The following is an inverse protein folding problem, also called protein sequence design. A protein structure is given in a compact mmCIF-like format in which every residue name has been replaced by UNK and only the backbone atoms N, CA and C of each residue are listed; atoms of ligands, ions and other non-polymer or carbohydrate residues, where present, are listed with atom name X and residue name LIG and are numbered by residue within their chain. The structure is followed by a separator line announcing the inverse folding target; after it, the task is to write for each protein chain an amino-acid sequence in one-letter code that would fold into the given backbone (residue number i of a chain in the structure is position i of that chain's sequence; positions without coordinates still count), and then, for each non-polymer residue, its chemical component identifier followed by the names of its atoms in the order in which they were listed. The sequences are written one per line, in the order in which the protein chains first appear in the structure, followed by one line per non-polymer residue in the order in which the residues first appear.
data_IF_721721631163
#
_entry.id   IF_721721631163
#
_cell.length_a   1.000
_cell.length_b   1.000
_cell.length_c   1.000
_cell.angle_alpha   90.00
_cell.angle_beta   90.00
_cell.angle_gamma   90.00
#
_symmetry.space_group_name_H-M   'P 1'
#
loop_
_entity.id
_entity.type
_entity.pdbx_description
1 polymer ?
#
# COMPACT_ATOMS: atom_id res chain seq x y z
N UNK A 1 4.90 15.45 20.58
CA UNK A 1 6.18 14.27 20.13
C UNK A 1 5.03 12.49 20.98
N UNK A 2 4.18 12.79 22.16
CA UNK A 2 3.80 11.55 22.26
C UNK A 2 3.06 10.98 21.29
N UNK A 3 1.83 11.89 20.38
CA UNK A 3 1.25 11.54 19.64
C UNK A 3 1.85 10.84 18.30
N UNK A 4 3.08 11.75 18.04
CA UNK A 4 3.98 10.99 16.99
C UNK A 4 4.43 9.74 17.11
N UNK A 5 4.71 8.94 18.77
CA UNK A 5 5.03 8.29 18.55
C UNK A 5 4.40 7.19 19.31
N UNK A 6 3.27 7.40 19.63
CA UNK A 6 2.20 6.28 20.31
C UNK A 6 0.43 6.79 19.93
N UNK A 7 0.51 7.84 18.93
CA UNK A 7 -1.04 8.06 18.12
C UNK A 7 -2.06 6.57 17.85
N UNK A 8 -1.14 5.97 16.84
CA UNK A 8 -1.48 4.84 16.52
C UNK A 8 -2.45 3.78 17.67
N UNK A 9 -1.41 3.84 18.92
CA UNK A 9 -2.14 3.03 19.68
C UNK A 9 -3.58 3.34 20.28
N UNK A 10 -4.50 4.34 20.16
CA UNK A 10 -5.80 5.02 20.18
C UNK A 10 -6.41 4.80 18.79
N UNK A 11 -5.72 4.59 17.23
CA UNK A 11 -6.30 4.52 16.50
C UNK A 11 -7.43 3.76 16.10
N UNK A 12 -8.21 3.47 15.13
CA UNK A 12 -9.23 2.83 14.76
C UNK A 12 -8.67 1.71 13.67
N UNK A 13 -8.20 0.70 14.29
CA UNK A 13 -7.16 0.16 13.43
C UNK A 13 -7.82 -1.08 12.91
N UNK A 14 -8.55 -1.48 14.13
CA UNK A 14 -9.20 -2.69 13.95
C UNK A 14 -10.74 -3.07 13.62
N UNK A 15 -10.72 -3.31 12.11
CA UNK A 15 -12.35 -3.66 12.20
C UNK A 15 -13.40 -4.15 12.52
N UNK A 16 -12.75 -5.06 13.31
CA UNK A 16 -13.68 -6.31 13.51
C UNK A 16 -14.22 -5.83 15.96
N UNK A 17 -13.07 -4.84 15.66
CA UNK A 17 -13.72 -3.54 17.35
C UNK A 17 -13.57 -4.53 18.46
N UNK A 18 -12.80 -5.87 18.20
CA UNK A 18 -12.55 -7.01 19.36
C UNK A 18 -11.99 -6.58 20.83
N UNK A 19 -11.25 -4.83 20.85
CA UNK A 19 -10.86 -4.74 21.36
C UNK A 19 -11.02 -3.21 21.64
N UNK A 20 -11.54 -2.45 22.61
CA UNK A 20 -11.62 -0.99 22.77
C UNK A 20 -10.43 -0.55 23.11
N UNK A 21 -9.94 0.69 22.44
CA UNK A 21 -8.44 0.93 22.44
C UNK A 21 -8.57 1.85 24.02
N UNK A 22 -7.42 1.50 24.53
CA UNK A 22 -6.60 1.82 25.67
C UNK A 22 -6.17 3.16 25.92
N UNK A 23 -6.76 4.37 26.36
CA UNK A 23 -5.85 5.87 26.62
C UNK A 23 -4.90 5.76 26.98
N UNK A 24 -3.42 5.61 26.25
CA UNK A 24 -1.85 5.77 27.11
C UNK A 24 -2.23 7.07 28.30
N UNK A 25 -1.75 7.12 29.31
CA UNK A 25 -1.70 8.05 30.26
C UNK A 25 -0.88 9.36 29.16
N UNK A 26 0.28 9.11 28.35
CA UNK A 26 0.89 9.98 27.94
C UNK A 26 0.60 10.51 26.39
N UNK A 27 -0.86 9.64 26.15
CA UNK A 27 -2.12 10.89 25.34
C UNK A 27 -2.89 12.17 25.81
N UNK A 28 -3.04 11.50 27.29
CA UNK A 28 -4.08 12.64 28.39
C UNK A 28 -3.59 13.83 29.09
N UNK A 29 -3.77 14.88 28.79
CA UNK A 29 -3.55 16.40 28.68
C UNK A 29 -3.60 16.62 30.21
N UNK A 30 -4.28 15.52 30.54
CA UNK A 30 -4.65 15.84 32.09
C UNK A 30 -3.37 15.19 32.85
N UNK A 31 -2.37 14.76 32.36
CA UNK A 31 -1.13 14.20 32.87
C UNK A 31 -0.14 15.27 32.72
N UNK A 32 -0.17 16.26 32.10
CA UNK A 32 0.58 17.52 31.83
C UNK A 32 0.15 18.35 32.60
N UNK A 33 -1.20 18.37 33.25
CA UNK A 33 -1.70 19.59 34.17
C UNK A 33 -2.74 20.48 33.35
N UNK A 34 -2.99 19.87 31.98
CA UNK A 34 -3.97 20.71 31.02
C UNK A 34 -5.12 20.14 31.12
N UNK A 35 -6.39 20.79 31.35
CA UNK A 35 -7.59 21.11 31.62
C UNK A 35 -8.63 21.60 30.59
N UNK A 36 -9.98 21.00 30.29
CA UNK A 36 -10.76 21.72 29.82
C UNK A 36 -10.56 23.24 29.68
N UNK A 37 -10.41 23.69 30.39
CA UNK A 37 -10.15 25.53 30.95
C UNK A 37 -8.49 25.94 30.21
N UNK A 38 -8.25 25.04 29.82
CA UNK A 38 -6.61 25.37 28.54
C UNK A 38 -6.46 25.06 27.23
N UNK A 39 -8.07 24.53 27.48
CA UNK A 39 -8.35 24.54 25.52
C UNK A 39 -8.09 26.01 24.21
N UNK A 40 -8.61 26.60 25.46
CA UNK A 40 -8.92 28.33 24.32
C UNK A 40 -7.41 28.78 24.77
N UNK A 41 -6.42 28.82 25.54
CA UNK A 41 -4.86 29.09 25.50
C UNK A 41 -4.04 28.89 24.41
N UNK A 42 -3.54 29.88 23.81
CA UNK A 42 -2.42 29.88 22.69
C UNK A 42 -1.57 29.56 23.39
N UNK A 43 -0.91 28.42 22.58
CA UNK A 43 0.48 27.55 22.72
C UNK A 43 1.36 28.23 21.58
N UNK A 44 2.75 27.57 21.93
CA UNK A 44 3.88 27.95 20.45
C UNK A 44 3.58 26.03 20.16
N UNK A 45 3.54 25.87 18.82
CA UNK A 45 2.81 24.71 18.63
C UNK A 45 4.15 23.91 17.76
N UNK A 46 5.40 24.24 17.52
CA UNK A 46 6.68 24.16 17.48
C UNK A 46 6.65 23.02 15.97
N UNK A 47 5.87 24.29 14.95
CA UNK A 47 5.39 23.61 13.63
C UNK A 47 4.43 22.53 13.59
N UNK A 48 3.94 21.84 14.38
CA UNK A 48 2.72 21.27 13.88
C UNK A 48 1.54 21.75 13.72
N UNK A 49 0.68 21.46 12.49
CA UNK A 49 -0.10 22.08 11.44
C UNK A 49 0.42 23.03 10.75
N UNK A 50 1.76 23.36 10.59
CA UNK A 50 2.42 24.57 9.56
C UNK A 50 2.25 26.01 10.45
N UNK A 51 1.49 26.08 11.67
CA UNK A 51 1.55 27.51 12.37
C UNK A 51 2.37 27.52 13.37
N UNK A 52 2.94 28.69 13.70
CA UNK A 52 3.78 29.00 14.98
C UNK A 52 2.93 28.86 15.89
N UNK A 53 1.92 29.65 16.15
CA UNK A 53 0.44 29.41 17.37
C UNK A 53 -0.75 28.95 16.66
N UNK A 54 -0.99 28.18 18.11
CA UNK A 54 -2.17 27.67 18.08
C UNK A 54 -3.11 27.68 19.28
N UNK A 55 -4.48 27.20 19.69
CA UNK A 55 -4.89 26.92 20.93
C UNK A 55 -4.69 25.58 21.22
N UNK A 56 -5.00 25.23 22.33
CA UNK A 56 -4.84 23.70 23.04
C UNK A 56 -5.38 22.60 21.93
N UNK A 57 -6.79 23.26 22.07
CA UNK A 57 -8.29 22.49 21.13
C UNK A 57 -8.10 22.29 19.89
N UNK A 58 -7.06 23.40 19.02
CA UNK A 58 -6.72 22.99 17.47
C UNK A 58 -5.72 22.41 17.47
N UNK A 59 -4.98 22.24 18.56
CA UNK A 59 -3.57 21.50 18.64
C UNK A 59 -3.57 19.93 18.29
N UNK A 60 -4.44 20.05 19.35
CA UNK A 60 -4.93 18.24 19.94
C UNK A 60 -5.52 17.50 18.81
N UNK A 61 -6.63 19.26 18.29
CA UNK A 61 -7.74 18.31 16.98
C UNK A 61 -6.56 18.02 15.77
N UNK A 62 -5.24 18.83 15.44
CA UNK A 62 -4.51 18.09 14.79
C UNK A 62 -3.98 16.90 14.75
N UNK A 63 -3.11 16.87 16.13
CA UNK A 63 -2.36 15.71 16.29
C UNK A 63 -3.27 14.45 16.57
N UNK A 64 -4.72 14.69 16.65
CA UNK A 64 -5.62 13.75 16.57
C UNK A 64 -5.90 13.41 15.09
N UNK A 65 -6.42 13.67 14.48
CA UNK A 65 -6.70 13.95 12.82
C UNK A 65 -5.62 12.83 12.50
N UNK A 66 -4.29 13.38 12.78
CA UNK A 66 -3.46 13.34 12.46
C UNK A 66 -2.69 11.08 12.41
N UNK A 67 -3.36 11.28 13.91
CA UNK A 67 -2.40 9.78 14.70
C UNK A 67 -3.59 9.42 15.48
N UNK A 68 -4.52 9.56 15.67
CA UNK A 68 -5.56 8.69 16.33
C UNK A 68 -6.97 8.33 15.56
N UNK A 69 -7.09 8.50 13.80
CA UNK A 69 -8.16 8.28 13.21
C UNK A 69 -7.98 6.89 12.90
N UNK A 70 -8.14 6.56 11.68
CA UNK A 70 -8.49 5.42 11.20
C UNK A 70 -7.17 4.97 10.13
N UNK A 71 -6.09 5.79 10.56
CA UNK A 71 -4.70 5.71 9.92
C UNK A 71 -3.67 5.62 11.09
N UNK A 72 -2.84 3.94 11.36
CA UNK A 72 -1.84 4.51 12.32
C UNK A 72 -0.32 4.30 11.33
N UNK A 73 0.68 5.70 12.11
CA UNK A 73 1.13 6.28 11.37
C UNK A 73 2.64 6.00 12.09
N UNK A 74 3.82 5.24 12.06
CA UNK A 74 4.57 4.95 12.58
C UNK A 74 5.78 5.42 12.02
N UNK A 75 6.65 6.44 12.13
CA UNK A 75 7.53 7.03 11.62
C UNK A 75 8.98 7.39 12.26
N UNK A 76 8.50 7.69 13.59
CA UNK A 76 10.27 8.18 14.79
C UNK A 76 10.89 7.29 14.98
N UNK A 77 10.61 6.17 14.22
CA UNK A 77 12.38 5.45 14.11
C UNK A 77 13.05 5.76 13.17
N UNK A 78 12.78 6.77 12.13
CA UNK A 78 13.53 7.02 10.67
C UNK A 78 14.40 7.89 11.26
N UNK A 79 15.72 7.53 11.13
CA UNK A 79 17.24 8.51 11.53
C UNK A 79 17.09 9.94 10.65
N UNK A 80 16.80 9.81 9.29
CA UNK A 80 16.52 11.05 8.91
C UNK A 80 15.63 12.42 9.16
N UNK A 81 16.21 13.45 9.68
CA UNK A 81 15.37 14.34 10.54
C UNK A 81 14.36 14.97 9.27
N UNK A 82 14.75 14.64 7.87
CA UNK A 82 14.11 16.10 6.73
C UNK A 82 13.23 14.72 5.83
N UNK A 83 13.52 13.45 5.89
CA UNK A 83 12.30 12.46 6.34
C UNK A 83 11.37 12.39 7.45
N UNK A 84 11.54 12.69 8.52
CA UNK A 84 10.62 12.89 9.74
C UNK A 84 9.93 13.99 9.32
N UNK A 85 10.78 15.09 8.93
CA UNK A 85 10.18 16.58 8.54
C UNK A 85 8.58 16.52 7.68
N UNK A 86 9.27 15.39 6.28
CA UNK A 86 8.61 15.34 5.17
C UNK A 86 7.06 14.53 5.43
N UNK A 87 6.97 13.28 6.34
CA UNK A 87 6.09 12.90 7.27
C UNK A 87 5.49 13.42 7.42
N UNK A 88 5.68 15.00 8.56
CA UNK A 88 5.10 15.60 9.85
C UNK A 88 4.43 16.63 8.74
N UNK A 89 4.90 17.15 8.19
CA UNK A 89 4.32 17.91 6.72
C UNK A 89 3.01 17.19 5.95
N UNK A 90 3.49 16.02 5.73
CA UNK A 90 2.39 15.22 4.99
C UNK A 90 1.23 14.80 5.56
N UNK A 91 0.89 14.60 6.97
CA UNK A 91 0.33 14.56 8.09
C UNK A 91 -0.69 15.49 8.83
N UNK A 92 0.39 16.33 9.20
CA UNK A 92 -0.07 17.75 10.52
C UNK A 92 -0.68 18.62 9.71
N UNK A 93 -2.12 18.86 10.26
CA UNK A 93 -2.83 19.94 9.65
C UNK A 93 -3.54 19.73 7.76
N UNK A 94 -3.02 18.39 7.49
CA UNK A 94 -3.87 18.02 6.16
C UNK A 94 -5.80 17.70 6.59
N UNK A 95 -6.51 18.62 5.86
CA UNK A 95 -7.48 18.24 5.99
C UNK A 95 -8.30 17.51 5.20
N UNK A 96 -9.25 16.64 5.48
CA UNK A 96 -10.11 15.40 4.98
C UNK A 96 -10.22 15.71 3.32
N UNK A 97 -10.65 17.17 3.32
CA UNK A 97 -11.02 17.46 1.96
C UNK A 97 -10.02 17.92 1.10
N UNK A 98 -8.69 18.19 1.42
CA UNK A 98 -7.77 17.92 0.48
C UNK A 98 -7.38 17.42 -0.49
N UNK A 99 -7.68 16.13 -0.01
CA UNK A 99 -7.83 14.67 -0.78
C UNK A 99 -8.86 14.71 -2.03
N UNK A 100 -8.33 15.50 -2.73
CA UNK A 100 -9.61 15.27 -3.76
C UNK A 100 -10.12 13.69 -4.57
N UNK A 101 -10.54 13.13 -4.18
CA UNK A 101 -11.00 11.75 -4.43
C UNK A 101 -11.84 11.46 -5.76
N UNK A 102 -11.44 11.20 -6.64
CA UNK A 102 -12.62 10.74 -7.64
C UNK A 102 -13.35 9.70 -7.35
N UNK A 103 -14.78 9.85 -6.53
CA UNK A 103 -15.84 9.16 -6.30
C UNK A 103 -16.28 8.20 -7.54
N UNK A 104 -16.24 8.41 -8.62
CA UNK A 104 -16.89 7.52 -9.61
C UNK A 104 -15.44 6.93 -10.40
N UNK A 105 -14.53 7.30 -10.23
CA UNK A 105 -13.26 6.47 -10.69
C UNK A 105 -13.19 5.17 -9.73
N UNK A 106 -13.30 5.16 -8.84
CA UNK A 106 -13.34 4.78 -7.22
C UNK A 106 -14.31 3.60 -7.18
N UNK A 107 -15.88 4.07 -7.72
CA UNK A 107 -16.62 3.20 -7.55
C UNK A 107 -16.91 2.16 -9.05
N UNK A 108 -16.09 2.65 -10.08
CA UNK A 108 -15.95 2.33 -11.32
C UNK A 108 -14.68 1.18 -11.49
N UNK A 109 -14.00 1.31 -10.25
CA UNK A 109 -12.70 0.39 -9.75
C UNK A 109 -13.55 -0.74 -8.94
N UNK A 110 -14.11 -0.71 -8.26
CA UNK A 110 -14.68 -1.76 -7.15
C UNK A 110 -15.93 -2.13 -7.89
N UNK A 111 -16.75 -1.48 -8.77
CA UNK A 111 -17.44 -2.15 -9.86
C UNK A 111 -16.99 -3.31 -10.63
N UNK A 112 -15.67 -2.96 -10.70
CA UNK A 112 -14.87 -4.25 -11.77
C UNK A 112 -14.17 -5.48 -10.77
N UNK A 113 -14.25 -5.22 -9.91
CA UNK A 113 -13.06 -5.81 -8.88
C UNK A 113 -14.30 -7.13 -8.35
N UNK A 114 -15.91 -6.72 -8.29
CA UNK A 114 -16.79 -7.21 -7.68
C UNK A 114 -17.51 -8.03 -8.43
N UNK A 115 -17.69 -7.10 -9.93
CA UNK A 115 -18.24 -8.12 -11.01
C UNK A 115 -17.20 -9.14 -11.21
N UNK A 116 -15.98 -9.11 -11.69
CA UNK A 116 -15.23 -10.17 -11.86
C UNK A 116 -14.59 -11.52 -10.84
N UNK A 117 -15.25 -11.13 -9.60
CA UNK A 117 -15.20 -11.81 -8.80
C UNK A 117 -16.73 -12.95 -8.75
N UNK A 118 -17.55 -11.62 -9.05
CA UNK A 118 -19.19 -12.84 -8.75
C UNK A 118 -18.88 -13.65 -10.25
N UNK A 119 -18.55 -12.89 -11.24
CA UNK A 119 -18.55 -13.64 -12.66
C UNK A 119 -17.83 -15.10 -12.23
N UNK A 120 -16.49 -15.03 -11.59
CA UNK A 120 -15.88 -16.42 -11.83
C UNK A 120 -16.54 -17.00 -10.82
N UNK A 121 -17.49 -16.67 -9.67
CA UNK A 121 -17.85 -17.28 -8.82
C UNK A 121 -19.06 -18.01 -8.95
N UNK A 122 -19.83 -17.63 -10.10
CA UNK A 122 -20.81 -18.30 -10.88
C UNK A 122 -20.35 -19.34 -11.93
N UNK A 123 -19.89 -18.98 -12.90
CA UNK A 123 -19.21 -19.77 -13.82
C UNK A 123 -18.52 -20.77 -13.42
N UNK A 124 -17.49 -20.97 -12.70
CA UNK A 124 -16.71 -21.89 -12.02
C UNK A 124 -16.39 -22.19 -10.74
N UNK A 125 -17.93 -22.56 -10.30
CA UNK A 125 -18.31 -23.72 -9.28
C UNK A 125 -17.49 -24.33 -9.03
N UNK A 126 -17.11 -24.31 -7.53
CA UNK A 126 -16.25 -25.54 -6.80
C UNK A 126 -14.40 -25.36 -7.41
N UNK A 127 -14.10 -24.79 -8.00
CA UNK A 127 -12.65 -24.07 -8.76
C UNK A 127 -12.15 -23.53 -7.99
N UNK A 128 -11.00 -23.72 -7.12
CA UNK A 128 -10.22 -22.65 -6.20
C UNK A 128 -9.88 -21.50 -7.46
N UNK A 129 -10.13 -20.06 -6.41
CA UNK A 129 -9.94 -18.80 -7.14
C UNK A 129 -9.38 -18.48 -6.36
N UNK A 130 -9.32 -18.20 -5.15
CA UNK A 130 -8.39 -17.05 -3.97
C UNK A 130 -9.29 -15.74 -4.12
N UNK A 131 -10.23 -15.35 -4.21
CA UNK A 131 -10.98 -14.33 -4.39
C UNK A 131 -10.08 -12.76 -3.94
N UNK A 132 -10.85 -12.04 -3.91
CA UNK A 132 -10.46 -11.13 -3.14
C UNK A 132 -11.79 -10.11 -2.31
N UNK A 133 -12.81 -11.20 -1.94
CA UNK A 133 -14.14 -10.75 -1.57
C UNK A 133 -13.75 -10.28 0.32
N UNK A 134 -13.87 -8.94 0.27
CA UNK A 134 -14.10 -8.46 1.55
C UNK A 134 -13.11 -7.76 1.29
N UNK A 135 -11.76 -7.65 0.35
CA UNK A 135 -10.94 -6.78 0.02
C UNK A 135 -10.78 -5.69 -1.23
N UNK A 136 -12.11 -5.89 -1.74
CA UNK A 136 -11.54 -4.84 -3.48
C UNK A 136 -11.46 -3.72 -3.04
N UNK A 137 -11.29 -2.93 -2.03
CA UNK A 137 -11.11 -1.37 -2.12
C UNK A 137 -9.51 -1.82 -2.55
N UNK A 138 -8.50 -2.94 -2.36
CA UNK A 138 -7.13 -2.75 -2.84
C UNK A 138 -6.80 -2.45 -3.83
N UNK A 139 -8.00 -2.82 -5.02
CA UNK A 139 -7.84 -2.49 -6.63
C UNK A 139 -8.11 -0.98 -6.42
N UNK A 140 -8.84 -0.28 -6.66
CA UNK A 140 -8.94 1.34 -6.71
C UNK A 140 -7.72 1.90 -5.76
N UNK A 141 -7.27 1.65 -4.73
CA UNK A 141 -6.07 1.71 -3.60
C UNK A 141 -4.44 1.81 -5.10
N UNK A 142 -4.21 0.48 -5.58
CA UNK A 142 -3.82 0.12 -6.73
C UNK A 142 -3.77 1.47 -7.45
N UNK A 143 -5.03 0.99 -8.48
CA UNK A 143 -5.19 2.17 -9.41
C UNK A 143 -4.68 3.32 -8.93
N UNK A 144 -5.03 4.00 -7.78
CA UNK A 144 -4.39 5.23 -7.02
C UNK A 144 -3.01 5.52 -7.20
N UNK A 145 -2.06 4.51 -6.81
CA UNK A 145 -0.78 4.70 -6.56
C UNK A 145 0.03 4.33 -7.87
N UNK A 146 -0.63 3.97 -9.07
CA UNK A 146 -0.39 3.68 -10.20
C UNK A 146 -0.50 4.72 -11.15
N UNK A 147 -1.40 5.64 -11.33
CA UNK A 147 -1.62 6.77 -11.65
C UNK A 147 -0.84 7.84 -11.06
N UNK A 148 -0.64 8.02 -9.82
CA UNK A 148 0.57 8.67 -9.03
C UNK A 148 2.15 8.50 -9.68
N UNK A 149 2.03 7.41 -9.40
CA UNK A 149 3.72 6.46 -10.17
C UNK A 149 3.73 7.59 -11.58
N UNK A 150 2.54 7.06 -12.35
CA UNK A 150 2.90 7.16 -14.03
C UNK A 150 3.39 8.59 -13.96
N UNK A 151 2.09 9.17 -13.19
CA UNK A 151 2.08 10.67 -13.27
C UNK A 151 3.43 11.77 -13.07
N UNK A 152 4.55 11.16 -11.27
CA UNK A 152 5.41 11.46 -11.70
C UNK A 152 6.68 10.71 -12.30
N UNK A 153 6.39 10.53 -13.58
CA UNK A 153 7.37 9.61 -14.62
C UNK A 153 8.15 8.71 -14.12
N UNK A 154 7.56 7.43 -13.29
CA UNK A 154 8.17 6.40 -12.78
C UNK A 154 8.42 5.61 -14.25
N UNK A 155 9.66 4.77 -14.23
CA UNK A 155 10.08 4.01 -15.66
C UNK A 155 8.66 2.28 -15.55
N UNK A 156 8.51 2.27 -14.18
CA UNK A 156 7.72 0.74 -13.91
C UNK A 156 7.63 0.61 -13.22
N UNK A 157 6.45 -0.64 -12.49
CA UNK A 157 6.04 -0.66 -11.18
C UNK A 157 6.06 -2.30 -11.43
N UNK A 158 6.69 -3.22 -10.34
CA UNK A 158 6.93 -4.79 -10.21
C UNK A 158 5.98 -5.22 -9.26
N UNK A 159 5.09 -5.96 -8.97
CA UNK A 159 4.22 -6.11 -7.85
C UNK A 159 4.45 -7.39 -7.82
N UNK A 160 4.60 -7.83 -6.66
CA UNK A 160 4.48 -9.47 -5.59
C UNK A 160 3.58 -9.36 -4.43
N UNK A 161 3.07 -10.11 -4.73
CA UNK A 161 1.80 -10.74 -4.23
C UNK A 161 1.64 -12.57 -3.87
N UNK A 162 0.44 -12.90 -3.00
CA UNK A 162 0.39 -14.10 -2.50
C UNK A 162 -1.01 -14.51 -3.48
N UNK A 163 -1.32 -15.73 -3.54
CA UNK A 163 -2.10 -16.16 -4.27
C UNK A 163 -4.20 -15.05 -3.99
N UNK A 164 -4.40 -14.93 -3.18
CA UNK A 164 -5.57 -13.96 -2.50
C UNK A 164 -5.64 -12.84 -3.33
N UNK A 165 -6.34 -12.49 -4.14
CA UNK A 165 -6.84 -11.39 -5.48
C UNK A 165 -6.10 -11.57 -5.98
N UNK A 166 -5.20 -12.22 -7.20
CA UNK A 166 -4.03 -12.19 -7.88
C UNK A 166 -5.07 -12.27 -9.01
N UNK A 167 -5.82 -12.85 -9.47
CA UNK A 167 -6.61 -12.92 -10.25
C UNK A 167 -7.26 -11.62 -10.91
N UNK A 168 -7.87 -10.89 -10.21
CA UNK A 168 -8.54 -9.61 -9.96
C UNK A 168 -7.35 -8.90 -10.56
N UNK A 169 -5.69 -8.68 -9.57
CA UNK A 169 -5.06 -7.73 -9.75
C UNK A 169 -4.36 -7.97 -11.27
N UNK A 170 -4.48 -9.21 -12.10
CA UNK A 170 -3.63 -9.34 -13.20
C UNK A 170 -4.93 -8.83 -14.21
N UNK A 171 -6.59 -9.03 -14.22
CA UNK A 171 -7.61 -8.43 -14.84
C UNK A 171 -7.44 -6.88 -14.63
N UNK A 172 -7.35 -6.16 -13.80
CA UNK A 172 -7.91 -4.90 -13.55
C UNK A 172 -6.57 -4.24 -13.43
N UNK A 173 -5.87 -4.36 -12.85
CA UNK A 173 -4.32 -3.61 -12.95
C UNK A 173 -3.42 -3.71 -13.85
N UNK A 174 -2.99 -4.71 -13.79
CA UNK A 174 -1.91 -5.73 -15.16
C UNK A 174 -2.54 -5.41 -16.54
N UNK A 175 -3.72 -5.91 -16.42
CA UNK A 175 -4.38 -5.87 -17.58
C UNK A 175 -4.38 -6.89 -18.10
N UNK A 176 -4.56 -7.99 -17.94
CA UNK A 176 -4.25 -9.14 -18.47
C UNK A 176 -5.86 -9.69 -19.36
N UNK A 177 -6.09 -9.87 -20.27
CA UNK A 177 -7.23 -10.42 -21.18
C UNK A 177 -7.96 -11.16 -20.40
N UNK A 178 -9.10 -11.26 -20.19
CA UNK A 178 -9.78 -11.89 -19.43
C UNK A 178 -10.10 -13.32 -20.10
N UNK A 179 -10.04 -13.39 -21.26
CA UNK A 179 -10.26 -14.46 -22.68
C UNK A 179 -8.74 -15.34 -21.66
N UNK A 180 -7.78 -15.18 -21.97
CA UNK A 180 -6.51 -15.64 -21.24
C UNK A 180 -6.88 -16.28 -20.25
N UNK A 181 -7.18 -15.51 -18.52
CA UNK A 181 -7.70 -16.18 -17.62
C UNK A 181 -8.99 -17.16 -17.93
N UNK A 182 -9.70 -16.76 -18.81
CA UNK A 182 -10.95 -17.99 -18.31
C UNK A 182 -10.30 -19.43 -18.96
N UNK A 183 -9.70 -19.66 -20.02
CA UNK A 183 -8.86 -20.17 -20.95
C UNK A 183 -7.75 -21.48 -19.82
N UNK A 184 -7.21 -20.20 -19.19
CA UNK A 184 -6.34 -21.40 -17.97
C UNK A 184 -7.62 -21.90 -17.11
N UNK A 185 -9.01 -20.87 -16.69
CA UNK A 185 -9.63 -22.25 -15.79
C UNK A 185 -10.32 -23.32 -16.53
N UNK A 186 -10.26 -23.16 -18.06
CA UNK A 186 -10.80 -24.37 -18.37
C UNK A 186 -10.12 -25.57 -18.89
N UNK A 187 -8.69 -25.36 -18.38
CA UNK A 187 -7.53 -26.18 -18.37
C UNK A 187 -6.26 -26.16 -19.85
N UNK A 188 -6.60 -24.73 -20.95
CA UNK A 188 -6.02 -24.63 -21.31
C UNK A 188 -4.26 -24.06 -20.77
N UNK A 189 -3.22 -24.48 -21.07
CA UNK A 189 -1.92 -23.71 -20.81
C UNK A 189 -1.22 -22.94 -22.29
N UNK A 190 -1.14 -21.86 -22.20
CA UNK A 190 0.07 -21.54 -23.33
C UNK A 190 1.18 -22.14 -23.36
N UNK A 191 1.34 -22.82 -24.78
CA UNK A 191 2.66 -23.75 -24.34
C UNK A 191 3.99 -22.68 -24.71
N UNK A 192 3.77 -21.23 -24.85
CA UNK A 192 4.93 -20.45 -24.65
C UNK A 192 5.23 -19.62 -23.18
N UNK A 193 4.16 -20.37 -22.85
CA UNK A 193 4.42 -19.78 -21.12
C UNK A 193 6.23 -20.77 -20.75
N UNK A 194 7.16 -19.91 -20.29
CA UNK A 194 8.14 -20.28 -19.27
C UNK A 194 7.88 -21.32 -18.40
N UNK A 195 6.82 -21.03 -17.74
CA UNK A 195 6.37 -21.63 -16.64
C UNK A 195 5.84 -22.89 -16.85
N UNK A 196 6.41 -24.53 -16.53
CA UNK A 196 6.22 -25.48 -17.16
C UNK A 196 4.71 -26.08 -16.79
N UNK A 197 4.36 -26.96 -17.53
CA UNK A 197 3.10 -27.20 -17.68
C UNK A 197 2.78 -27.90 -15.71
N UNK A 198 2.12 -27.41 -15.30
CA UNK A 198 1.35 -27.72 -14.08
C UNK A 198 1.33 -26.56 -12.72
N UNK A 199 2.06 -25.59 -13.62
CA UNK A 199 1.56 -24.78 -12.42
C UNK A 199 -0.15 -23.73 -12.32
N UNK A 200 0.08 -23.62 -10.57
CA UNK A 200 -1.84 -23.16 -10.85
C UNK A 200 -1.97 -21.93 -11.70
N UNK A 201 -2.91 -21.94 -11.57
CA UNK A 201 -3.27 -20.02 -12.75
C UNK A 201 -2.93 -18.71 -12.02
N UNK A 202 -3.30 -18.83 -10.53
CA UNK A 202 -3.05 -18.32 -9.53
C UNK A 202 -1.58 -18.43 -8.99
N UNK A 203 -0.69 -18.69 -9.42
CA UNK A 203 0.63 -18.62 -9.27
C UNK A 203 1.17 -17.49 -10.81
N UNK A 204 0.93 -17.54 -11.97
CA UNK A 204 1.36 -16.83 -13.10
C UNK A 204 1.35 -15.63 -12.64
N UNK A 205 2.61 -15.31 -13.56
CA UNK A 205 2.65 -13.82 -13.07
C UNK A 205 2.19 -13.10 -14.75
N UNK A 206 2.22 -11.62 -15.15
CA UNK A 206 1.62 -11.23 -16.66
C UNK A 206 2.64 -9.61 -16.18
N UNK A 207 3.18 -9.32 -17.63
CA UNK A 207 3.76 -7.82 -17.84
C UNK A 207 2.35 -7.08 -18.66
N UNK A 208 2.37 -6.23 -18.21
CA UNK A 208 1.21 -4.90 -19.06
C UNK A 208 2.12 -3.44 -19.03
N UNK A 209 0.96 -2.22 -19.64
CA UNK A 209 0.79 -1.51 -19.72
C UNK A 209 -0.10 -0.76 -18.85
N UNK A 210 0.17 -0.02 -17.52
CA UNK A 210 -0.60 0.73 -17.26
C UNK A 210 -1.11 2.00 -17.74
N UNK A 211 -2.20 2.52 -18.28
CA UNK A 211 -2.96 3.73 -18.67
C UNK A 211 -3.26 4.68 -17.84
N UNK A 212 -2.58 5.54 -16.86
CA UNK A 212 -3.11 6.34 -16.07
C UNK A 212 -4.45 7.45 -16.85
N UNK A 213 -5.02 8.35 -16.23
CA UNK A 213 -5.80 9.01 -16.07
C UNK A 213 -5.95 10.42 -16.89
N UNK A 214 -4.35 10.57 -17.06
CA UNK A 214 -3.76 11.66 -17.90
C UNK A 214 -3.22 11.55 -19.37
N UNK A 215 -3.55 9.88 -19.24
CA UNK A 215 -2.93 9.14 -21.09
C UNK A 215 -1.66 8.63 -20.86
N UNK A 216 -0.99 9.24 -19.73
CA UNK A 216 0.63 8.82 -19.39
C UNK A 216 0.12 7.06 -19.20
N UNK A 217 1.67 6.30 -20.23
CA UNK A 217 1.64 5.02 -20.01
C UNK A 217 3.12 4.68 -18.74
N UNK A 218 3.08 3.56 -17.82
CA UNK A 218 3.74 3.00 -17.25
C UNK A 218 4.22 1.54 -17.29
N UNK A 219 5.16 0.87 -17.13
CA UNK A 219 5.20 -0.55 -17.73
C UNK A 219 4.80 -1.53 -16.08
N UNK A 220 3.82 -2.43 -16.07
CA UNK A 220 3.82 -2.94 -14.94
C UNK A 220 4.05 -4.58 -15.10
N UNK A 221 4.47 -4.94 -14.27
CA UNK A 221 4.84 -6.68 -13.90
C UNK A 221 4.45 -6.90 -12.71
N UNK A 222 3.28 -8.29 -12.49
CA UNK A 222 3.09 -8.76 -11.49
C UNK A 222 3.73 -10.10 -11.42
N UNK A 223 5.29 -10.44 -10.25
CA UNK A 223 5.63 -11.34 -10.72
C UNK A 223 5.42 -13.08 -10.54
N UNK A 224 5.63 -13.93 -11.37
CA UNK A 224 4.95 -15.16 -10.68
C UNK A 224 5.66 -15.36 -9.47
N UNK A 225 4.86 -16.54 -8.64
CA UNK A 225 5.27 -16.74 -7.31
C UNK A 225 4.90 -18.21 -6.76
N UNK A 226 5.20 -19.05 -6.45
CA UNK A 226 4.89 -20.53 -5.72
C UNK A 226 3.53 -20.25 -4.53
N UNK A 227 3.75 -21.10 -4.03
CA UNK A 227 2.84 -21.00 -2.99
C UNK A 227 3.28 -20.27 -1.28
N UNK A 228 4.72 -20.55 -1.35
CA UNK A 228 5.03 -20.08 -0.30
C UNK A 228 5.11 -18.47 -0.22
N UNK A 229 4.69 -18.47 0.75
CA UNK A 229 4.26 -16.90 1.07
C UNK A 229 4.98 -16.01 1.43
N UNK A 230 5.26 -14.66 1.27
CA UNK A 230 6.18 -13.97 1.34
C UNK A 230 7.71 -14.24 0.40
N UNK A 231 8.31 -15.08 -0.23
CA UNK A 231 9.10 -15.94 -0.59
C UNK A 231 9.60 -14.55 -2.32
N UNK A 232 8.54 -13.93 -2.47
CA UNK A 232 8.61 -13.26 -3.75
C UNK A 232 9.18 -11.96 -3.49
N UNK A 233 8.84 -11.57 -2.51
CA UNK A 233 9.48 -10.09 -1.31
C UNK A 233 11.02 -10.12 -2.48
N UNK A 234 12.09 -10.78 -2.06
CA UNK A 234 13.20 -10.93 -2.62
C UNK A 234 13.65 -10.69 -3.78
N UNK A 235 12.77 -11.83 -4.91
CA UNK A 235 12.41 -11.40 -5.85
C UNK A 235 11.97 -10.44 -6.52
N UNK A 236 10.86 -9.56 -6.22
CA UNK A 236 10.49 -8.24 -6.36
C UNK A 236 11.49 -7.59 -6.54
N UNK A 237 12.24 -7.15 -5.09
CA UNK A 237 13.08 -6.34 -4.63
C UNK A 237 14.31 -6.58 -5.42
N UNK A 238 14.44 -7.42 -5.80
CA UNK A 238 16.02 -7.85 -6.88
C UNK A 238 15.40 -7.29 -8.46
N UNK A 239 14.25 -7.63 -8.47
CA UNK A 239 14.03 -7.55 -10.05
C UNK A 239 13.86 -5.85 -10.47
N UNK A 240 13.45 -4.94 -9.78
CA UNK A 240 13.18 -3.85 -9.18
C UNK A 240 14.59 -3.21 -9.46
N UNK A 241 15.81 -3.55 -8.59
CA UNK A 241 17.16 -3.49 -8.51
C UNK A 241 17.61 -3.61 -9.90
N UNK A 242 17.63 -4.85 -10.57
CA UNK A 242 18.33 -4.80 -11.66
C UNK A 242 17.51 -3.97 -12.82
N UNK A 243 16.20 -3.36 -12.70
CA UNK A 243 15.84 -2.64 -14.14
C UNK A 243 16.24 -1.31 -13.84
N UNK A 244 16.82 -0.86 -12.31
CA UNK A 244 17.20 0.71 -11.99
C UNK A 244 18.31 0.25 -12.20
N UNK A 245 19.22 -0.24 -12.15
CA UNK A 245 20.71 -0.48 -12.72
C UNK A 245 20.85 -0.08 -14.49
N UNK A 246 19.84 -0.93 -14.74
CA UNK A 246 19.54 -0.51 -16.37
C UNK A 246 19.19 0.27 -17.17
N UNK A 247 18.89 1.59 -16.20
CA UNK A 247 18.49 3.10 -16.82
C UNK A 247 19.61 3.57 -17.22
N UNK A 248 19.74 4.49 -17.89
CA UNK A 248 20.57 5.27 -18.39
C UNK A 248 20.25 6.84 -19.20
N UNK A 249 20.74 8.06 -18.07
CA UNK A 249 21.56 7.70 -16.50
C UNK A 249 20.74 7.02 -15.68
N UNK A 250 21.60 6.80 -14.70
CA UNK A 250 20.78 6.44 -13.30
C UNK A 250 20.10 7.54 -12.87
N UNK A 251 18.57 7.08 -12.92
CA UNK A 251 17.46 7.67 -12.42
C UNK A 251 17.62 7.20 -10.68
N UNK A 252 17.66 7.63 -9.82
CA UNK A 252 17.65 6.71 -8.94
C UNK A 252 16.09 6.48 -7.94
N UNK A 253 15.66 4.92 -8.29
CA UNK A 253 14.24 5.19 -7.50
C UNK A 253 13.15 4.99 -8.53
N UNK A 254 13.52 4.75 -9.84
CA UNK A 254 12.25 5.30 -10.80
C UNK A 254 11.63 4.23 -11.18
N UNK A 255 11.67 2.69 -10.52
CA UNK A 255 10.89 1.86 -10.63
C UNK A 255 10.30 1.41 -9.62
N UNK A 256 9.02 1.60 -9.17
CA UNK A 256 8.21 1.15 -7.93
C UNK A 256 8.29 -0.68 -7.67
N UNK A 257 9.03 -0.67 -6.52
CA UNK A 257 8.07 -2.06 -5.91
C UNK A 257 7.22 -1.80 -5.15
N UNK A 258 6.24 -2.70 -5.39
CA UNK A 258 4.66 -3.03 -4.57
C UNK A 258 4.43 -4.36 -4.22
N UNK A 259 4.73 -4.55 -2.78
CA UNK A 259 3.82 -6.11 -2.37
C UNK A 259 2.63 -5.77 -1.02
N UNK A 260 1.76 -7.08 -1.70
CA UNK A 260 0.92 -6.73 -1.37
C UNK A 260 0.77 -8.50 -0.27
N UNK A 261 0.78 -8.63 0.96
CA UNK A 261 0.68 -9.12 1.84
C UNK A 261 -0.81 -9.56 2.77
N UNK A 262 -0.55 -11.32 3.05
CA UNK A 262 -1.53 -11.28 4.31
C UNK A 262 -0.64 -10.69 5.64
N UNK A 263 -1.17 -10.14 6.51
CA UNK A 263 -0.74 -9.47 8.14
C UNK A 263 -0.21 -10.51 8.89
N UNK A 264 -0.97 -11.99 8.83
CA UNK A 264 -0.08 -13.34 9.50
C UNK A 264 1.24 -13.66 8.80
N UNK A 265 1.15 -13.45 7.16
CA UNK A 265 2.56 -14.05 6.26
C UNK A 265 3.76 -12.73 6.86
N UNK A 266 3.11 -12.05 6.68
CA UNK A 266 4.01 -10.49 6.84
C UNK A 266 4.51 -10.52 8.32
N UNK A 267 4.16 -10.69 9.48
CA UNK A 267 4.30 -10.87 10.48
C UNK A 267 5.54 -12.17 10.78
N UNK A 268 5.27 -13.06 9.92
CA UNK A 268 5.15 -14.85 10.98
C UNK A 268 6.40 -15.18 10.07
N UNK A 269 6.99 -14.56 8.88
CA UNK A 269 7.52 -15.27 7.70
C UNK A 269 9.06 -14.62 8.16
N UNK A 270 10.43 -15.20 8.27
CA UNK A 270 11.53 -14.32 8.64
C UNK A 270 12.20 -14.01 6.90
N UNK A 271 11.70 -14.44 5.68
CA UNK A 271 12.26 -13.79 4.98
C UNK A 271 12.04 -12.28 5.00
N UNK A 272 10.97 -11.69 5.33
CA UNK A 272 10.21 -10.21 5.71
C UNK A 272 11.34 -9.55 6.69
N UNK A 273 11.64 -9.74 7.10
CA UNK A 273 12.45 -9.56 8.13
C UNK A 273 13.96 -9.49 7.78
N UNK A 274 14.24 -10.14 6.74
CA UNK A 274 15.71 -10.10 5.86
C UNK A 274 15.59 -9.25 5.05
N UNK A 275 14.29 -9.24 4.00
CA UNK A 275 14.20 -7.63 3.20
C UNK A 275 14.30 -6.75 3.97
N UNK A 276 13.54 -6.28 4.76
CA UNK A 276 13.91 -5.27 5.87
C UNK A 276 14.97 -5.12 6.41
N UNK A 277 16.27 -5.84 6.68
CA UNK A 277 17.59 -5.82 6.99
C UNK A 277 18.54 -5.76 5.77
N UNK A 278 18.31 -5.70 4.55
CA UNK A 278 18.76 -5.83 3.27
C UNK A 278 18.48 -4.33 2.59
N UNK A 279 16.74 -3.61 2.97
CA UNK A 279 16.34 -2.32 2.46
C UNK A 279 17.85 -1.47 2.78
N UNK A 280 17.94 -0.95 3.40
CA UNK A 280 19.29 -0.04 3.51
C UNK A 280 20.64 -0.16 3.61
N UNK A 281 21.03 -1.13 2.63
CA UNK A 281 22.45 -1.88 2.21
C UNK A 281 22.50 -1.41 0.63
N UNK A 282 23.22 -1.00 0.38
CA UNK A 282 24.06 0.01 -0.79
C UNK A 282 23.43 -0.93 -1.86
N UNK A 283 23.52 -2.36 -1.85
CA UNK A 283 24.02 -3.05 -2.70
C UNK A 283 22.47 -3.80 -3.13
N UNK A 284 21.85 -3.87 -2.34
CA UNK A 284 19.91 -4.17 -2.74
C UNK A 284 18.90 -2.92 -2.25
N UNK A 285 19.35 -1.69 -1.85
CA UNK A 285 18.77 -0.64 -1.76
C UNK A 285 17.78 -0.33 -2.81
N UNK A 286 16.19 0.47 -3.14
CA UNK A 286 16.03 0.18 -4.27
C UNK A 286 14.77 1.43 -4.15
N UNK A 287 15.15 2.35 -2.98
CA UNK A 287 14.32 3.51 -2.66
C UNK A 287 13.18 3.27 -1.64
N UNK A 288 12.82 2.81 -1.43
CA UNK A 288 11.36 2.49 -0.76
C UNK A 288 10.17 1.29 -1.37
N UNK A 289 9.76 0.65 -0.52
CA UNK A 289 8.46 -0.10 -1.16
C UNK A 289 7.16 0.15 -0.07
N UNK A 290 6.36 0.07 -1.22
CA UNK A 290 4.72 -0.02 -0.60
C UNK A 290 4.21 -1.14 -1.13
#
# INVERSE_FOLDING_TARGET
RVHRVRGHLIADLDPLHWRAPRMPRELDPATYGLTVWDLDREFLTGGVGGVTRSTLGELLGVLRDAYCRTIGVEYMHIQNTDEQRWVQEHFEGVKRNDFAVDKIRVLERLNAAEAFERFLSTKYVGTKRFGLEGAESAIPILDKVLNLATDEKMQGTVIGMAHRGRLNVLANVVGKDYDQIFQEFEGYVDPSSVQGSGDVKYHLGAVGEFVAQSGAKMHVELVSNPSHLETVNPVVLGTVRALQDQIDPPLAYSVLPLLIHGDAAFAGQGVVAECLAMSDTSGYRVGGTI
#
